data_IF_127031364416
#
_entry.id   IF_127031364416
#
_cell.length_a   1.000
_cell.length_b   1.000
_cell.length_c   1.000
_cell.angle_alpha   90.00
_cell.angle_beta   90.00
_cell.angle_gamma   90.00
#
_symmetry.space_group_name_H-M   'P 1'
#
loop_
_entity.id
_entity.type
_entity.pdbx_description
1 polymer ?
#
# COMPACT_ATOMS: atom_id res chain seq x y z
N UNK A 1 -15.56 7.59 2.98
CA UNK A 1 -14.95 6.53 2.62
C UNK A 1 -16.27 5.54 1.88
N UNK A 2 -15.75 4.80 1.22
CA UNK A 2 -16.55 3.78 0.85
C UNK A 2 -16.14 2.71 0.65
N UNK A 3 -16.96 1.55 1.60
CA UNK A 3 -16.84 0.11 1.38
C UNK A 3 -16.76 -0.61 0.11
N UNK A 4 -16.34 -0.98 -0.31
CA UNK A 4 -16.30 -1.38 -1.70
C UNK A 4 -16.18 -3.13 -2.18
N UNK A 5 -15.68 -3.77 -0.95
CA UNK A 5 -15.73 -5.25 -0.68
C UNK A 5 -15.70 -5.48 0.47
N UNK A 6 -16.15 -6.76 1.12
CA UNK A 6 -15.69 -7.48 2.61
C UNK A 6 -15.99 -8.83 2.39
N UNK A 7 -15.02 -9.18 2.92
CA UNK A 7 -15.02 -10.90 3.69
C UNK A 7 -14.36 -10.97 4.95
N UNK A 8 -15.39 -10.82 6.23
CA UNK A 8 -14.63 -11.07 7.55
C UNK A 8 -15.11 -12.42 8.15
N UNK A 9 -14.46 -13.20 8.57
CA UNK A 9 -14.83 -13.98 9.87
C UNK A 9 -15.20 -13.72 10.58
N UNK A 10 -16.16 -14.17 11.56
CA UNK A 10 -16.14 -13.53 12.87
C UNK A 10 -14.95 -13.49 13.62
N UNK A 11 -14.50 -12.77 14.62
CA UNK A 11 -13.57 -13.21 15.60
C UNK A 11 -11.99 -13.75 14.52
N UNK A 12 -12.28 -13.68 13.53
CA UNK A 12 -11.44 -14.00 13.19
C UNK A 12 -10.67 -13.35 11.75
N UNK A 13 -9.90 -13.86 10.54
CA UNK A 13 -9.08 -13.30 9.68
C UNK A 13 -9.59 -12.91 8.31
N UNK A 14 -9.34 -11.44 7.73
CA UNK A 14 -10.33 -11.40 6.49
C UNK A 14 -9.72 -10.27 6.24
N UNK A 15 -10.95 -9.60 4.78
CA UNK A 15 -10.00 -8.29 4.48
C UNK A 15 -11.68 -7.22 3.97
N UNK A 16 -10.85 -6.13 3.93
CA UNK A 16 -11.43 -4.99 3.61
C UNK A 16 -11.33 -4.45 2.09
N UNK A 17 -12.08 -4.13 1.57
CA UNK A 17 -11.97 -3.34 0.12
C UNK A 17 -12.58 -1.74 0.07
N UNK A 18 -11.35 -0.70 0.48
CA UNK A 18 -11.93 0.63 0.47
C UNK A 18 -11.57 1.80 -0.69
N UNK A 19 -12.41 2.46 -0.71
CA UNK A 19 -11.95 3.75 -1.83
C UNK A 19 -12.09 4.76 -0.71
N UNK A 20 -11.21 5.61 -0.59
CA UNK A 20 -10.72 6.80 -0.32
C UNK A 20 -11.47 8.02 -1.00
N UNK A 21 -12.66 8.45 -0.77
CA UNK A 21 -12.86 9.86 -1.33
C UNK A 21 -13.31 10.71 -1.41
N UNK A 22 -12.79 11.34 -0.05
CA UNK A 22 -12.12 12.49 0.55
C UNK A 22 -10.70 12.47 1.51
N UNK A 23 -10.13 13.78 1.73
CA UNK A 23 -8.92 13.52 2.42
C UNK A 23 -8.70 13.15 4.19
N UNK A 24 -9.72 13.25 4.44
CA UNK A 24 -10.32 12.73 5.83
C UNK A 24 -10.44 11.49 5.84
N UNK A 25 -10.65 10.38 4.71
CA UNK A 25 -10.31 9.18 5.01
C UNK A 25 -9.26 8.41 5.17
N UNK A 26 -8.08 9.21 4.60
CA UNK A 26 -6.39 8.65 4.81
C UNK A 26 -6.16 8.60 6.68
N UNK A 27 -7.13 9.50 7.25
CA UNK A 27 -7.20 9.63 8.27
C UNK A 27 -7.62 8.21 9.40
N UNK A 28 -8.49 8.10 8.97
CA UNK A 28 -9.57 6.89 9.48
C UNK A 28 -8.65 5.63 8.65
N UNK A 29 -8.22 5.75 7.51
CA UNK A 29 -7.55 4.62 7.19
C UNK A 29 -5.85 4.68 7.88
N UNK A 30 -5.54 5.32 8.36
CA UNK A 30 -4.36 5.22 8.78
C UNK A 30 -4.84 4.66 10.22
N UNK A 31 -5.66 5.12 11.19
CA UNK A 31 -6.27 4.19 12.18
C UNK A 31 -6.91 2.75 12.63
N UNK A 32 -7.32 2.31 11.01
CA UNK A 32 -7.27 1.31 10.93
C UNK A 32 -6.19 0.02 10.33
N UNK A 33 -5.66 0.71 9.68
CA UNK A 33 -4.27 -0.01 9.26
C UNK A 33 -2.58 0.16 10.68
N UNK A 34 -2.56 -1.95 10.84
CA UNK A 34 -1.06 -1.53 12.18
C UNK A 34 -0.31 -2.22 11.06
N UNK A 35 1.11 -2.43 11.76
CA UNK A 35 1.91 -3.42 11.73
C UNK A 35 1.42 -4.49 11.83
N UNK A 36 1.91 -6.06 11.04
CA UNK A 36 1.49 -6.86 10.80
C UNK A 36 0.20 -7.26 9.76
N UNK A 37 -0.92 -6.42 9.40
CA UNK A 37 -1.24 -6.48 8.43
C UNK A 37 -0.26 -6.22 6.96
N UNK A 38 -1.62 -6.88 5.94
CA UNK A 38 -1.14 -6.52 4.24
C UNK A 38 -1.87 -5.45 3.97
N UNK A 39 -1.61 -4.52 3.27
CA UNK A 39 -2.05 -3.71 2.42
C UNK A 39 -1.49 -3.99 0.57
N UNK A 40 -2.52 -3.94 -0.09
CA UNK A 40 -2.93 -3.91 -1.63
C UNK A 40 -3.37 -2.82 -2.00
N UNK A 41 -2.49 -2.22 -2.59
CA UNK A 41 -2.66 -0.40 -3.68
C UNK A 41 -1.65 -0.79 -4.92
N UNK A 42 -2.25 0.26 -5.94
CA UNK A 42 -1.34 0.80 -6.79
C UNK A 42 -0.90 1.61 -6.10
N UNK A 43 0.74 1.79 -6.85
CA UNK A 43 1.77 2.50 -6.47
C UNK A 43 2.63 2.84 -7.92
N UNK A 44 3.70 3.31 -7.69
CA UNK A 44 4.39 3.72 -9.11
C UNK A 44 5.84 3.42 -8.55
N UNK A 45 6.60 2.87 -8.80
CA UNK A 45 8.00 2.83 -8.28
C UNK A 45 8.87 3.11 -10.36
N UNK A 46 10.12 3.75 -9.51
CA UNK A 46 11.00 4.25 -10.40
C UNK A 46 12.16 3.16 -10.92
N UNK A 47 12.12 2.73 -12.12
CA UNK A 47 12.72 1.54 -12.62
C UNK A 47 13.81 2.34 -13.39
N UNK A 48 15.40 1.90 -13.20
CA UNK A 48 16.51 2.49 -13.91
C UNK A 48 16.84 1.64 -14.45
N UNK A 49 17.10 1.30 -16.15
CA UNK A 49 17.51 0.83 -16.73
C UNK A 49 19.15 0.88 -17.02
N UNK A 50 19.39 -0.63 -17.06
CA UNK A 50 20.91 -0.62 -17.05
C UNK A 50 21.59 -0.28 -18.48
N UNK A 51 22.77 1.18 -17.75
CA UNK A 51 23.29 1.81 -18.39
C UNK A 51 23.04 2.95 -17.90
N UNK A 52 22.28 3.19 -16.82
CA UNK A 52 22.51 4.70 -15.74
C UNK A 52 22.08 5.86 -15.73
N UNK A 53 21.56 6.16 -17.61
CA UNK A 53 20.72 7.68 -17.96
C UNK A 53 19.46 7.43 -18.29
N UNK A 54 18.86 6.38 -18.25
CA UNK A 54 17.27 6.17 -18.69
C UNK A 54 16.87 5.23 -17.31
N UNK A 55 15.61 6.04 -16.86
CA UNK A 55 14.70 5.72 -15.96
C UNK A 55 13.11 5.59 -16.21
N UNK A 56 12.44 4.42 -15.64
CA UNK A 56 11.01 4.58 -16.67
C UNK A 56 10.16 4.52 -15.29
N UNK A 57 8.89 5.47 -14.84
CA UNK A 57 8.27 5.23 -14.07
C UNK A 57 6.99 4.14 -14.00
N UNK A 58 6.97 3.04 -13.74
CA UNK A 58 6.01 1.64 -13.81
C UNK A 58 4.98 2.14 -12.97
N UNK A 59 3.57 1.91 -13.48
CA UNK A 59 2.90 1.72 -12.60
C UNK A 59 2.16 0.13 -11.96
N UNK A 60 1.77 -0.26 -10.87
CA UNK A 60 1.96 -1.64 -10.33
C UNK A 60 1.02 -1.88 -9.46
N UNK A 61 0.76 -3.20 -8.91
CA UNK A 61 -0.35 -3.39 -7.64
C UNK A 61 0.49 -4.14 -6.67
N UNK A 62 1.01 -3.24 -5.76
CA UNK A 62 1.66 -4.24 -4.50
C UNK A 62 0.95 -4.96 -3.45
N UNK A 63 0.67 -5.99 -2.83
CA UNK A 63 0.59 -5.92 -1.65
C UNK A 63 2.08 -5.93 -0.90
N UNK A 64 1.75 -4.99 0.22
CA UNK A 64 3.01 -5.24 1.15
C UNK A 64 2.61 -5.78 2.43
N UNK A 65 3.58 -5.76 3.10
CA UNK A 65 3.35 -6.28 5.17
C UNK A 65 4.05 -5.09 5.40
N UNK A 66 2.92 -4.54 6.26
CA UNK A 66 3.07 -3.18 6.86
C UNK A 66 4.16 -3.76 8.19
N UNK A 67 5.30 -3.03 8.33
CA UNK A 67 5.85 -2.60 9.34
C UNK A 67 5.46 -1.10 9.94
N UNK A 68 5.38 0.18 9.30
CA UNK A 68 4.86 1.25 9.55
C UNK A 68 4.17 1.67 8.61
N UNK A 69 3.37 2.92 9.48
CA UNK A 69 2.32 3.74 8.72
C UNK A 69 2.89 5.51 9.63
N UNK A 70 3.01 6.24 8.69
CA UNK A 70 2.95 7.70 8.74
C UNK A 70 1.87 8.80 7.97
N UNK A 71 1.18 9.49 8.62
CA UNK A 71 0.18 10.60 8.59
C UNK A 71 0.90 11.97 8.24
N UNK A 72 0.33 12.32 7.59
CA UNK A 72 1.25 13.89 7.07
C UNK A 72 -0.11 14.51 7.47
N UNK A 73 -0.50 15.22 8.22
CA UNK A 73 -1.81 16.25 8.76
C UNK A 73 -1.98 17.36 8.06
N UNK A 74 -0.70 17.61 7.53
CA UNK A 74 -1.11 19.15 6.46
C UNK A 74 -0.94 18.75 5.19
N UNK A 75 -0.28 17.64 4.52
CA UNK A 75 -0.43 17.45 3.35
C UNK A 75 -2.12 16.50 3.14
N UNK A 76 -2.59 15.46 4.44
CA UNK A 76 -3.47 14.52 4.02
C UNK A 76 -2.83 13.31 3.48
N UNK A 77 -1.87 12.62 3.75
CA UNK A 77 -0.66 12.09 2.89
C UNK A 77 -0.64 10.84 4.23
N UNK A 78 -1.42 9.55 3.80
CA UNK A 78 -0.93 8.27 4.39
C UNK A 78 0.32 7.44 4.22
N UNK A 79 1.28 7.23 4.59
CA UNK A 79 2.45 6.69 3.85
C UNK A 79 2.26 4.84 4.19
N UNK A 80 2.78 4.19 3.81
CA UNK A 80 2.63 2.80 4.41
C UNK A 80 3.86 2.42 4.03
N UNK A 81 4.80 1.50 5.06
CA UNK A 81 5.99 1.30 4.66
C UNK A 81 6.10 -0.33 4.79
N UNK A 82 6.65 -1.08 4.12
CA UNK A 82 6.69 -2.62 4.08
C UNK A 82 7.15 -3.49 2.99
N UNK A 83 7.43 -4.83 3.43
CA UNK A 83 7.95 -5.43 2.50
C UNK A 83 6.70 -5.93 1.72
N UNK A 84 6.93 -6.37 0.10
CA UNK A 84 6.28 -6.51 -1.09
C UNK A 84 6.15 -8.22 -0.68
N UNK A 85 5.02 -8.68 -0.74
CA UNK A 85 4.47 -9.60 -0.92
C UNK A 85 4.01 -10.73 -2.04
N UNK A 86 4.03 -9.53 -3.18
CA UNK A 86 3.80 -10.27 -4.39
C UNK A 86 4.75 -10.54 -4.96
N UNK A 87 4.87 -11.59 -6.27
CA UNK A 87 5.60 -11.87 -7.19
C UNK A 87 5.51 -10.87 -8.34
N UNK A 88 6.71 -9.74 -8.36
CA UNK A 88 6.47 -9.18 -9.92
C UNK A 88 7.62 -8.99 -10.78
N UNK A 89 7.90 -8.44 -11.93
CA UNK A 89 8.81 -8.16 -13.03
C UNK A 89 9.67 -6.50 -12.36
N UNK A 90 9.81 -6.32 -11.21
CA UNK A 90 10.08 -4.81 -11.05
C UNK A 90 10.79 -4.68 -9.18
N UNK A 91 10.05 -5.67 -8.70
CA UNK A 91 9.81 -5.60 -7.25
C UNK A 91 9.95 -7.13 -6.82
N UNK A 92 10.90 -7.26 -6.25
CA UNK A 92 11.39 -8.96 -5.68
C UNK A 92 10.64 -9.36 -4.09
N UNK A 93 10.09 -10.18 -3.99
CA UNK A 93 9.32 -10.71 -2.70
C UNK A 93 10.31 -10.15 -1.47
N UNK A 94 9.99 -9.83 -0.47
CA UNK A 94 10.85 -9.30 0.40
C UNK A 94 11.81 -7.89 0.31
N UNK A 95 11.39 -7.42 -0.56
CA UNK A 95 11.89 -6.32 -0.93
C UNK A 95 11.08 -4.95 -0.49
N UNK A 96 11.99 -4.13 0.41
CA UNK A 96 11.18 -2.85 1.11
C UNK A 96 10.63 -1.90 0.00
N UNK A 97 9.21 -1.55 -0.11
CA UNK A 97 8.36 -0.18 -1.20
C UNK A 97 7.39 0.39 0.55
#
# INVERSE_FOLDING_TARGET
MKLVGKSLARDGPGSVKLLPEVDDDLWDAYNLIAAGDSVEAVTVRKITRSGGRDSERVKLTLEVAVESTDYDKDGSVLRVRGKNLSKNEHVQIGQYH
#
